data_IF_285270026156
#
_entry.id   IF_285270026156
#
_cell.length_a   1.000
_cell.length_b   1.000
_cell.length_c   1.000
_cell.angle_alpha   90.00
_cell.angle_beta   90.00
_cell.angle_gamma   90.00
#
_symmetry.space_group_name_H-M   'P 1'
#
loop_
_entity.id
_entity.type
_entity.pdbx_description
1 polymer ?
#
# COMPACT_ATOMS: atom_id res chain seq x y z
N UNK A 1 -0.38 27.57 1.21
CA UNK A 1 0.45 28.79 1.92
C UNK A 1 -0.96 29.44 2.32
N UNK A 2 -1.15 30.01 3.60
CA UNK A 2 -2.34 30.61 4.30
C UNK A 2 -1.87 31.57 4.84
N UNK A 3 -2.43 33.25 4.20
CA UNK A 3 -2.55 34.41 4.45
C UNK A 3 -3.09 34.63 5.89
N UNK A 4 -2.58 34.86 7.03
CA UNK A 4 -3.42 35.41 8.22
C UNK A 4 -3.16 36.85 8.30
N UNK A 5 -4.46 37.71 8.77
CA UNK A 5 -4.57 39.22 8.79
C UNK A 5 -4.40 39.34 10.18
N UNK A 6 -3.87 40.52 11.02
CA UNK A 6 -4.07 40.40 12.49
C UNK A 6 -5.47 41.40 12.67
N UNK A 7 -6.45 41.09 13.05
CA UNK A 7 -7.83 41.87 13.66
C UNK A 7 -7.32 43.32 13.94
N UNK A 8 -6.29 43.73 14.10
CA UNK A 8 -5.82 45.01 14.57
C UNK A 8 -5.01 45.62 13.20
N UNK A 9 -5.51 46.55 12.79
CA UNK A 9 -4.67 47.11 11.54
C UNK A 9 -3.48 47.78 11.08
N UNK A 10 -2.43 47.11 11.68
CA UNK A 10 -1.01 47.16 11.74
C UNK A 10 -0.89 45.82 10.32
N UNK A 11 0.29 46.37 9.40
CA UNK A 11 0.82 45.87 8.42
C UNK A 11 1.51 44.47 8.75
N UNK A 12 1.53 43.33 9.67
CA UNK A 12 1.94 42.61 9.93
C UNK A 12 0.83 41.50 9.25
N UNK A 13 1.63 40.49 8.27
CA UNK A 13 1.03 39.52 7.88
C UNK A 13 2.29 38.07 8.41
N UNK A 14 0.98 37.14 8.20
CA UNK A 14 1.70 36.08 8.52
C UNK A 14 1.16 34.68 7.50
N UNK A 15 2.39 34.10 6.85
CA UNK A 15 1.87 33.25 6.12
C UNK A 15 2.31 31.60 6.44
N UNK A 16 1.53 31.08 7.50
CA UNK A 16 1.85 29.83 7.95
C UNK A 16 1.45 28.89 6.73
N UNK A 17 1.97 27.54 6.83
CA UNK A 17 1.66 26.62 6.41
C UNK A 17 0.88 25.38 6.90
N UNK A 18 0.24 25.06 6.81
CA UNK A 18 -0.58 23.79 7.24
C UNK A 18 -0.66 22.94 6.30
N UNK A 19 -0.64 21.52 6.83
CA UNK A 19 -0.25 20.57 5.94
C UNK A 19 -1.28 19.19 6.67
N UNK A 20 -1.91 18.56 5.82
CA UNK A 20 -2.13 17.16 6.16
C UNK A 20 -1.02 16.29 6.43
N UNK A 21 -1.21 15.11 7.02
CA UNK A 21 -0.73 13.53 6.91
C UNK A 21 -0.82 13.08 5.71
N UNK A 22 0.71 12.39 5.23
CA UNK A 22 0.69 11.75 4.44
C UNK A 22 -0.72 10.40 4.53
N UNK A 23 -1.33 10.12 3.48
CA UNK A 23 -1.52 9.07 3.30
C UNK A 23 -1.55 8.20 2.08
N UNK A 24 -1.66 6.78 2.56
CA UNK A 24 -1.72 5.90 1.09
C UNK A 24 -2.95 5.30 0.97
N UNK A 25 -2.97 5.72 -0.75
CA UNK A 25 -4.26 6.02 -1.17
C UNK A 25 -3.75 4.58 -2.02
N UNK A 26 -4.89 3.59 -1.70
CA UNK A 26 -4.59 1.90 -2.62
C UNK A 26 -5.60 2.04 -3.31
N UNK A 27 -6.00 1.20 -4.41
CA UNK A 27 -7.16 0.95 -5.06
C UNK A 27 -8.58 0.30 -4.28
N UNK A 28 -8.47 0.15 -3.31
CA UNK A 28 -9.70 -0.21 -2.23
C UNK A 28 -9.74 0.81 -0.74
N UNK A 29 -9.07 2.31 -1.02
CA UNK A 29 -9.33 3.27 -0.64
C UNK A 29 -10.78 4.12 -0.45
N UNK A 30 -11.23 4.37 0.32
CA UNK A 30 -12.10 5.19 0.05
C UNK A 30 -11.93 7.01 -0.18
N UNK A 31 -11.70 7.39 -1.14
CA UNK A 31 -11.04 8.67 -1.63
C UNK A 31 -11.56 9.65 -0.94
N UNK A 32 -13.50 9.72 -1.07
CA UNK A 32 -13.83 10.73 -0.21
C UNK A 32 -13.54 11.15 1.70
N UNK A 33 -13.44 9.94 2.20
CA UNK A 33 -12.99 9.67 3.59
C UNK A 33 -11.68 10.20 3.77
N UNK A 34 -10.78 9.97 2.73
CA UNK A 34 -9.20 9.79 2.82
C UNK A 34 -9.20 11.59 2.73
N UNK A 35 -9.84 12.01 1.77
CA UNK A 35 -10.02 13.58 1.69
C UNK A 35 -10.40 14.45 2.76
N UNK A 36 -11.65 13.63 3.40
CA UNK A 36 -12.31 14.65 4.29
C UNK A 36 -11.77 14.54 5.58
N UNK A 37 -10.66 13.66 5.80
CA UNK A 37 -9.61 13.50 7.33
C UNK A 37 -8.38 14.34 6.91
N UNK A 38 -7.87 14.51 5.78
CA UNK A 38 -7.23 15.83 5.62
C UNK A 38 -7.29 16.89 5.56
N UNK A 39 -8.47 17.04 5.25
CA UNK A 39 -9.40 18.99 5.21
C UNK A 39 -9.30 18.89 6.77
N UNK A 40 -9.56 17.70 7.72
CA UNK A 40 -10.04 18.26 8.89
C UNK A 40 -8.90 18.14 10.21
N UNK A 41 -7.44 17.65 9.54
CA UNK A 41 -6.28 17.77 10.02
C UNK A 41 -6.00 19.15 9.97
N UNK A 42 -6.04 19.87 8.53
CA UNK A 42 -5.75 21.18 8.39
C UNK A 42 -6.85 22.15 8.53
N UNK A 43 -8.08 22.06 9.21
CA UNK A 43 -8.66 22.64 10.13
C UNK A 43 -8.20 22.51 11.59
N UNK A 44 -8.38 21.36 11.89
CA UNK A 44 -7.38 21.59 13.28
C UNK A 44 -5.95 22.78 13.39
N UNK A 45 -5.30 22.07 12.53
CA UNK A 45 -4.27 23.06 12.79
C UNK A 45 -4.27 24.43 12.22
N UNK A 46 -4.88 24.88 11.88
CA UNK A 46 -5.57 26.68 11.13
C UNK A 46 -6.40 27.03 12.90
N UNK A 47 -7.41 26.24 13.31
CA UNK A 47 -7.91 26.76 14.74
C UNK A 47 -6.63 26.59 16.09
N UNK A 48 -5.88 25.42 15.94
CA UNK A 48 -4.59 25.35 16.72
C UNK A 48 -3.71 26.59 16.81
N UNK A 49 -3.67 27.40 15.97
CA UNK A 49 -2.63 28.46 15.38
C UNK A 49 -3.43 29.75 15.67
N UNK A 50 -4.78 29.88 15.37
CA UNK A 50 -5.44 30.72 15.48
C UNK A 50 -5.60 31.07 17.50
N UNK A 51 -5.67 29.81 17.96
CA UNK A 51 -5.87 29.73 19.83
C UNK A 51 -4.59 30.41 20.32
N UNK A 52 -3.91 30.34 19.20
CA UNK A 52 -2.17 30.61 20.61
C UNK A 52 -1.98 32.13 20.28
N UNK A 53 -2.75 32.87 19.75
CA UNK A 53 -2.36 34.34 19.41
C UNK A 53 -4.20 35.21 19.82
N UNK A 54 -3.71 35.96 20.43
CA UNK A 54 -4.66 37.27 20.61
C UNK A 54 -4.83 38.03 19.36
N UNK A 55 -5.79 37.76 18.40
CA UNK A 55 -5.95 38.63 17.70
C UNK A 55 -5.25 38.34 15.88
N UNK A 56 -5.32 37.21 15.52
CA UNK A 56 -5.25 36.69 14.05
C UNK A 56 -6.39 36.14 13.45
N UNK A 57 -7.10 36.54 12.72
CA UNK A 57 -7.77 36.58 12.14
C UNK A 57 -7.99 35.60 10.83
N UNK A 58 -8.33 34.33 10.46
CA UNK A 58 -8.34 33.96 9.21
C UNK A 58 -8.70 34.81 7.50
N UNK A 59 -8.03 35.25 6.84
CA UNK A 59 -8.33 36.05 5.59
C UNK A 59 -8.58 35.12 4.41
N UNK A 60 -7.49 34.49 3.83
CA UNK A 60 -7.83 33.93 2.43
C UNK A 60 -6.06 33.05 2.55
N UNK A 61 -6.72 31.72 1.88
CA UNK A 61 -5.60 30.79 1.30
C UNK A 61 -5.57 30.76 -0.28
N UNK A 62 -3.63 31.86 0.06
CA UNK A 62 -3.01 31.87 -1.03
C UNK A 62 -2.79 30.96 -1.77
N UNK A 63 -2.63 29.50 -1.54
CA UNK A 63 -2.01 28.64 -2.14
C UNK A 63 -2.53 27.16 -1.84
N UNK A 64 -3.02 26.55 -2.60
CA UNK A 64 -3.49 24.90 -1.94
C UNK A 64 -2.12 24.09 -3.04
N UNK A 65 -1.64 22.93 -2.64
CA UNK A 65 -0.86 22.00 -3.14
C UNK A 65 -1.21 20.47 -2.56
N UNK A 66 -1.28 19.86 -3.54
CA UNK A 66 -1.47 18.30 -3.45
C UNK A 66 -0.39 17.73 -4.00
N UNK A 67 0.54 16.73 -2.69
CA UNK A 67 1.89 16.11 -3.21
C UNK A 67 1.42 14.72 -3.62
N UNK A 68 1.71 14.44 -4.57
CA UNK A 68 1.25 12.83 -4.79
C UNK A 68 2.65 12.14 -5.38
N UNK A 69 2.74 10.99 -4.68
CA UNK A 69 4.21 10.11 -4.38
C UNK A 69 3.09 9.08 -5.52
N UNK A 70 3.85 8.60 -7.08
CA UNK A 70 3.75 6.95 -7.24
C UNK A 70 4.17 6.09 -6.39
N UNK A 71 3.47 5.52 -5.77
CA UNK A 71 3.82 3.78 -5.28
C UNK A 71 3.22 2.81 -6.05
N UNK A 72 4.55 2.25 -6.39
CA UNK A 72 4.42 0.76 -7.15
C UNK A 72 4.23 -0.08 -6.46
N UNK A 73 3.31 -0.66 -6.40
CA UNK A 73 2.66 -2.25 -5.42
C UNK A 73 3.97 -3.60 -6.17
N UNK A 74 3.58 -4.40 -5.24
CA UNK A 74 4.96 -5.45 -5.06
C UNK A 74 3.69 -6.05 -6.61
N UNK A 75 4.66 -6.91 -8.15
CA UNK A 75 3.87 -6.98 -8.80
C UNK A 75 4.01 -8.53 -8.49
N UNK A 76 3.48 -9.75 -8.99
CA UNK A 76 3.92 -11.21 -8.98
C UNK A 76 5.33 -11.09 -10.28
N UNK A 77 5.86 -12.15 -10.02
CA UNK A 77 7.03 -12.29 -10.78
C UNK A 77 7.51 -13.96 -10.84
N UNK A 78 8.49 -14.42 -11.63
CA UNK A 78 9.59 -15.96 -11.04
C UNK A 78 9.74 -15.39 -9.24
N UNK A 79 10.88 -16.37 -9.46
CA UNK A 79 11.36 -16.49 -8.01
C UNK A 79 12.46 -14.85 -7.30
N UNK A 80 12.04 -14.38 -6.87
CA UNK A 80 13.00 -13.71 -6.12
C UNK A 80 13.62 -14.49 -4.74
N UNK A 81 14.43 -13.93 -4.54
CA UNK A 81 15.41 -14.55 -3.95
C UNK A 81 14.81 -13.83 -1.99
N UNK A 82 14.78 -14.69 -1.03
CA UNK A 82 14.86 -14.05 -0.07
C UNK A 82 16.09 -13.41 0.51
N UNK A 83 15.69 -11.98 1.82
CA UNK A 83 16.54 -11.40 1.96
C UNK A 83 17.22 -12.70 3.19
N UNK A 84 19.05 -12.16 3.30
CA UNK A 84 19.81 -13.20 3.73
C UNK A 84 19.21 -13.90 5.73
N UNK A 85 18.81 -12.81 6.35
CA UNK A 85 17.97 -12.85 6.82
C UNK A 85 16.97 -13.85 7.69
N UNK A 86 16.00 -13.68 6.73
CA UNK A 86 14.90 -14.55 6.59
C UNK A 86 15.59 -15.96 5.79
N UNK A 87 15.90 -16.21 4.84
CA UNK A 87 16.10 -17.15 4.04
C UNK A 87 17.39 -17.91 5.12
N UNK A 88 18.19 -17.21 6.12
CA UNK A 88 18.94 -17.96 7.44
C UNK A 88 18.10 -18.96 8.26
N UNK A 89 16.35 -18.40 8.82
CA UNK A 89 15.56 -18.92 9.56
C UNK A 89 15.50 -20.11 8.96
N UNK A 90 15.39 -20.57 7.93
CA UNK A 90 14.52 -21.52 7.29
C UNK A 90 12.68 -21.76 7.66
N UNK A 91 12.16 -20.79 7.24
CA UNK A 91 11.09 -20.68 7.85
C UNK A 91 9.92 -20.42 7.35
N UNK A 92 10.45 -20.26 5.67
CA UNK A 92 9.87 -19.79 4.25
C UNK A 92 9.84 -20.93 3.37
N UNK A 93 9.20 -21.43 2.80
CA UNK A 93 9.46 -22.27 2.00
C UNK A 93 9.13 -21.17 0.81
N UNK A 94 10.13 -21.06 0.02
CA UNK A 94 10.56 -19.70 -0.70
C UNK A 94 10.46 -21.14 -2.58
N UNK A 95 9.72 -21.50 -3.56
CA UNK A 95 9.13 -22.07 -4.07
C UNK A 95 10.12 -21.51 -5.30
N UNK A 96 11.57 -22.00 -5.87
CA UNK A 96 12.18 -22.04 -6.84
C UNK A 96 11.60 -21.80 -8.63
N UNK A 97 10.59 -20.77 -8.74
CA UNK A 97 10.23 -20.97 -9.92
C UNK A 97 10.72 -20.06 -10.79
N UNK A 98 10.80 -20.81 -12.89
CA UNK A 98 11.87 -20.06 -13.84
C UNK A 98 10.27 -19.56 -14.05
N UNK A 99 9.19 -19.55 -14.21
CA UNK A 99 7.90 -19.09 -14.92
C UNK A 99 7.44 -17.78 -14.39
N UNK A 100 6.31 -17.09 -14.80
CA UNK A 100 5.62 -15.87 -14.25
C UNK A 100 4.69 -16.25 -13.13
N UNK A 101 4.79 -17.36 -12.94
CA UNK A 101 3.58 -18.13 -11.82
C UNK A 101 3.62 -18.30 -10.03
N UNK A 102 4.97 -17.24 -10.17
CA UNK A 102 4.79 -17.30 -8.13
C UNK A 102 3.90 -17.28 -7.50
N UNK A 103 2.45 -16.67 -8.03
CA UNK A 103 1.51 -17.19 -7.16
C UNK A 103 1.11 -17.84 -6.95
N UNK A 104 1.19 -18.90 -7.76
CA UNK A 104 0.15 -20.39 -8.16
C UNK A 104 0.93 -21.38 -7.30
N UNK A 105 2.82 -21.00 -7.07
CA UNK A 105 3.47 -21.75 -6.53
C UNK A 105 3.29 -21.79 -4.69
N UNK A 106 3.20 -20.01 -5.13
CA UNK A 106 3.28 -19.78 -3.46
C UNK A 106 1.79 -20.50 -2.54
N UNK A 107 0.69 -20.63 -3.13
CA UNK A 107 -0.62 -20.71 -2.73
C UNK A 107 -0.23 -23.10 -2.65
N UNK A 108 -0.05 -23.65 -3.95
CA UNK A 108 0.15 -24.91 -3.63
C UNK A 108 0.90 -25.44 -2.83
N UNK A 109 2.40 -24.07 -2.73
CA UNK A 109 3.24 -24.76 -1.51
C UNK A 109 2.38 -24.43 0.02
N UNK A 110 1.69 -23.49 -0.02
CA UNK A 110 0.83 -23.17 1.23
C UNK A 110 -0.34 -24.39 1.28
N UNK A 111 -0.71 -25.10 0.85
CA UNK A 111 -1.49 -26.05 0.76
C UNK A 111 -1.22 -27.61 1.35
N UNK A 112 0.25 -27.79 0.27
CA UNK A 112 0.58 -28.94 0.23
C UNK A 112 1.74 -29.22 0.55
N UNK A 113 2.26 -27.60 2.33
CA UNK A 113 3.40 -28.32 2.29
C UNK A 113 4.18 -28.99 3.54
N UNK A 114 2.67 -30.50 3.62
CA UNK A 114 2.95 -31.44 5.03
C UNK A 114 3.21 -32.62 3.81
N UNK A 115 2.87 -32.36 2.93
CA UNK A 115 2.88 -33.65 1.95
C UNK A 115 3.89 -33.57 0.81
N UNK A 116 4.92 -33.12 0.94
CA UNK A 116 6.44 -32.83 0.25
C UNK A 116 7.60 -33.20 1.21
N UNK A 117 8.26 -33.84 0.42
CA UNK A 117 9.67 -33.70 1.10
C UNK A 117 10.33 -32.08 1.38
N UNK A 118 10.31 -32.26 2.96
CA UNK A 118 10.95 -30.41 3.43
C UNK A 118 12.26 -30.42 3.12
N UNK A 119 13.13 -31.15 2.39
CA UNK A 119 14.33 -30.62 2.57
C UNK A 119 14.11 -30.44 1.09
N UNK A 120 13.35 -30.55 0.25
CA UNK A 120 13.23 -30.16 -1.36
C UNK A 120 11.94 -29.54 -1.61
N UNK A 121 11.15 -28.66 -0.48
CA UNK A 121 9.98 -28.18 -0.39
C UNK A 121 9.85 -26.70 -1.05
N UNK A 122 11.17 -26.24 -1.60
CA UNK A 122 11.88 -25.26 -2.01
C UNK A 122 11.36 -25.61 -4.00
N UNK A 123 11.57 -26.79 -4.27
CA UNK A 123 11.02 -26.87 -6.11
C UNK A 123 9.98 -27.31 -6.36
N UNK A 124 9.35 -26.51 -7.80
CA UNK A 124 8.52 -26.39 -8.55
C UNK A 124 8.01 -28.22 -8.59
N UNK A 125 8.79 -28.91 -8.69
CA UNK A 125 8.57 -30.27 -8.92
C UNK A 125 7.80 -31.04 -7.68
N UNK A 126 7.91 -30.38 -6.61
CA UNK A 126 7.49 -30.69 -5.67
C UNK A 126 5.96 -30.93 -5.71
N UNK A 127 5.22 -29.82 -6.27
CA UNK A 127 4.08 -29.34 -6.28
C UNK A 127 3.32 -29.72 -7.44
N UNK A 128 4.23 -29.44 -8.44
CA UNK A 128 3.38 -30.22 -10.06
C UNK A 128 2.26 -30.94 -9.82
N UNK A 129 1.78 -31.94 -9.15
CA UNK A 129 0.67 -32.77 -8.96
C UNK A 129 -0.58 -32.51 -8.43
N UNK A 130 -0.26 -31.01 -7.81
CA UNK A 130 -1.89 -30.00 -7.34
C UNK A 130 -1.80 -29.49 -8.31
N UNK A 131 -1.56 -29.11 -9.33
CA UNK A 131 -1.21 -27.60 -10.33
C UNK A 131 -2.59 -28.07 -11.26
N UNK A 132 -3.65 -28.75 -11.10
CA UNK A 132 -4.84 -28.89 -11.91
C UNK A 132 -5.77 -28.22 -10.42
N UNK A 133 -5.61 -28.45 -9.42
CA UNK A 133 -6.83 -27.97 -8.27
C UNK A 133 -7.19 -26.59 -8.10
N UNK A 134 -6.22 -26.02 -8.70
CA UNK A 134 -6.52 -24.60 -8.79
C UNK A 134 -6.91 -23.76 -10.33
N UNK A 135 -8.13 -23.27 -10.61
CA UNK A 135 -8.36 -22.94 -11.35
C UNK A 135 -8.05 -21.17 -11.80
N UNK A 136 -7.03 -21.01 -12.78
CA UNK A 136 -6.70 -19.85 -13.04
C UNK A 136 -7.33 -18.62 -14.32
N UNK A 137 -9.05 -19.44 -14.75
CA UNK A 137 -9.32 -18.85 -15.88
C UNK A 137 -9.58 -17.50 -16.08
N UNK A 138 -9.14 -16.76 -16.90
CA UNK A 138 -9.50 -15.01 -16.79
C UNK A 138 -8.61 -14.45 -16.15
N UNK A 139 -7.13 -15.06 -15.65
CA UNK A 139 -5.97 -14.02 -14.69
C UNK A 139 -4.79 -14.32 -15.74
N UNK A 140 -4.53 -13.38 -15.72
CA UNK A 140 -3.28 -13.21 -16.66
C UNK A 140 -2.13 -13.29 -15.52
N UNK A 141 -0.96 -14.11 -15.66
CA UNK A 141 0.27 -13.95 -15.62
C UNK A 141 1.60 -12.79 -15.61
N UNK A 142 2.02 -12.22 -14.63
CA UNK A 142 2.18 -12.24 -13.02
C UNK A 142 0.71 -12.05 -12.84
N UNK A 143 0.15 -12.32 -11.73
CA UNK A 143 -1.51 -12.02 -11.34
C UNK A 143 -1.44 -10.77 -10.50
N UNK A 144 -2.42 -9.98 -11.11
CA UNK A 144 -2.23 -8.70 -10.72
C UNK A 144 -3.54 -8.81 -9.48
N UNK A 145 -3.40 -7.80 -8.26
CA UNK A 145 -4.24 -7.72 -7.22
C UNK A 145 -5.50 -7.86 -8.04
N UNK A 146 -6.27 -7.43 -9.23
CA UNK A 146 -7.53 -7.38 -9.38
C UNK A 146 -7.62 -9.15 -10.05
N UNK A 147 -6.54 -9.76 -10.15
CA UNK A 147 -6.71 -10.94 -10.84
C UNK A 147 -7.01 -12.45 -9.04
N UNK A 148 -6.91 -11.76 -8.07
CA UNK A 148 -6.50 -12.88 -6.67
C UNK A 148 -7.80 -13.24 -6.34
N UNK A 149 -9.26 -12.52 -6.88
CA UNK A 149 -10.36 -12.49 -6.47
C UNK A 149 -11.30 -13.15 -7.15
N UNK A 150 -10.36 -13.35 -8.21
CA UNK A 150 -10.68 -14.60 -9.63
C UNK A 150 -10.63 -16.17 -8.81
N UNK A 151 -9.37 -16.78 -8.59
CA UNK A 151 -8.74 -17.73 -8.24
C UNK A 151 -9.74 -18.84 -7.28
N UNK A 152 -10.46 -20.25 -7.79
CA UNK A 152 -11.21 -20.64 -6.87
C UNK A 152 -10.48 -22.11 -7.16
N UNK A 153 -10.87 -22.81 -6.05
CA UNK A 153 -10.20 -24.89 -5.78
C UNK A 153 -11.64 -25.07 -6.90
N UNK A 154 -11.11 -26.55 -7.72
CA UNK A 154 -11.77 -27.20 -8.11
C UNK A 154 -12.57 -28.20 -7.93
N UNK A 155 -14.11 -27.95 -7.59
CA UNK A 155 -15.05 -28.95 -6.33
C UNK A 155 -14.98 -30.22 -7.98
#
# INVERSE_FOLDING_TARGET
MVRIIPATSENNYANPIFRSASRVILESSDLDEEIAQMEDKIKESMEAFNAKGSGWTFGHIEKLEIQLNEHKPLKGSSYIPLPKKLAAKKAIVNVKNEDQQCFKWAILSALHHEEVDQKSSHRVKQYEKWTDELRFDGIDFPVSFRGIDKVREVQ
#
